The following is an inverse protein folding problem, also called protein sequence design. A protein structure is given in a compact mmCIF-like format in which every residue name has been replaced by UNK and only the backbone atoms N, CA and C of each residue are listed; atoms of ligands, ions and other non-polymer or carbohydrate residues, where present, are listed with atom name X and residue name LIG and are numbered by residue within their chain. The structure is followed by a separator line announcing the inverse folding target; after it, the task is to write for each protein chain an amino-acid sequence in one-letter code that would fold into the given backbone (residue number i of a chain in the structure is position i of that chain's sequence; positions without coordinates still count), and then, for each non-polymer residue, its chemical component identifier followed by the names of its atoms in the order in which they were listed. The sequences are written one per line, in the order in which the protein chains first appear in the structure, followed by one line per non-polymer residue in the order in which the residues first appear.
data_IF_073120674773
#
_entry.id   IF_073120674773
#
_cell.length_a   1.000
_cell.length_b   1.000
_cell.length_c   1.000
_cell.angle_alpha   90.00
_cell.angle_beta   90.00
_cell.angle_gamma   90.00
#
_symmetry.space_group_name_H-M   'P 1'
#
loop_
_entity.id
_entity.type
_entity.pdbx_description
1 polymer ?
#
# COMPACT_ATOMS: atom_id res chain seq x y z
N UNK A 1 12.58 3.80 13.58
CA UNK A 1 10.73 4.77 12.90
C UNK A 1 10.16 3.52 12.99
N UNK A 2 8.66 3.44 13.03
CA UNK A 2 7.54 2.77 13.12
C UNK A 2 7.52 2.16 14.46
N UNK A 3 8.51 1.14 14.65
CA UNK A 3 8.51 0.35 15.73
C UNK A 3 8.81 1.10 16.84
N UNK A 4 9.84 1.92 17.00
CA UNK A 4 10.21 2.77 17.89
C UNK A 4 8.93 3.92 18.46
N UNK A 5 7.91 4.05 17.67
CA UNK A 5 7.10 5.04 18.42
C UNK A 5 5.55 3.84 18.93
N UNK A 6 6.37 3.04 18.79
CA UNK A 6 4.93 1.60 19.42
C UNK A 6 4.20 1.23 18.17
N UNK A 7 4.16 1.23 16.28
CA UNK A 7 3.52 0.87 16.17
C UNK A 7 3.98 -0.41 15.01
N UNK A 8 3.00 -1.15 14.91
CA UNK A 8 2.98 -2.29 13.84
C UNK A 8 4.00 -1.93 12.67
N UNK A 9 4.99 -2.70 12.14
CA UNK A 9 5.70 -2.78 11.33
C UNK A 9 5.08 -3.52 9.84
N UNK A 10 4.10 -3.10 9.38
CA UNK A 10 3.18 -3.88 8.68
C UNK A 10 2.51 -2.88 7.33
N UNK A 11 2.08 -2.98 6.07
CA UNK A 11 1.64 -2.28 5.37
C UNK A 11 0.00 -1.85 6.12
N UNK A 12 -0.19 -2.83 6.83
CA UNK A 12 -1.60 -2.18 8.02
C UNK A 12 -1.16 -1.21 9.23
N UNK A 13 0.01 -1.51 9.36
CA UNK A 13 0.26 -0.42 10.32
C UNK A 13 0.60 0.99 9.97
N UNK A 14 1.21 1.41 8.73
CA UNK A 14 1.18 2.02 7.82
C UNK A 14 0.33 2.48 7.81
N UNK A 15 -1.21 2.06 6.98
CA UNK A 15 -2.46 2.66 6.69
C UNK A 15 -3.20 3.24 7.51
N UNK A 16 -2.96 2.79 9.19
CA UNK A 16 -3.66 3.11 10.30
C UNK A 16 -3.62 4.48 10.61
N UNK A 17 -2.36 4.61 9.66
CA UNK A 17 -1.67 6.35 10.02
C UNK A 17 -2.17 7.49 9.01
N UNK A 18 -2.90 7.06 8.11
CA UNK A 18 -3.35 7.86 6.36
C UNK A 18 -4.66 7.21 7.14
N UNK A 19 -5.53 7.14 7.92
CA UNK A 19 -6.63 7.32 8.22
C UNK A 19 -7.35 8.46 7.88
N UNK A 20 -8.50 8.90 7.16
CA UNK A 20 -8.92 10.34 6.53
C UNK A 20 -8.36 11.14 6.19
N UNK A 21 -7.10 10.86 5.13
CA UNK A 21 -6.39 11.40 4.25
C UNK A 21 -5.79 10.76 3.38
N UNK A 22 -5.81 9.43 3.12
CA UNK A 22 -5.17 8.59 2.05
C UNK A 22 -6.93 7.78 1.42
N UNK A 23 -7.28 7.90 0.38
CA UNK A 23 -8.18 7.47 -0.15
C UNK A 23 -7.58 5.92 -1.17
N UNK A 24 -6.63 6.07 -1.29
CA UNK A 24 -6.24 4.63 -2.52
C UNK A 24 -4.59 4.26 -1.69
N UNK A 25 -4.81 2.97 -1.40
CA UNK A 25 -3.54 2.33 -0.40
C UNK A 25 -3.52 1.16 -1.49
N UNK A 26 -1.81 0.86 -1.82
CA UNK A 26 -1.09 0.25 -2.54
C UNK A 26 -0.55 -0.73 -1.79
N UNK A 27 -0.38 -2.00 -1.45
CA UNK A 27 0.14 -3.00 -1.31
C UNK A 27 0.75 -4.23 -2.03
N UNK A 28 2.13 -5.03 -1.42
CA UNK A 28 2.69 -5.56 -2.05
C UNK A 28 1.86 -6.96 -2.18
N UNK A 29 2.28 -7.87 -3.66
CA UNK A 29 1.62 -9.01 -3.25
C UNK A 29 1.34 -10.12 -2.13
N UNK A 30 3.05 -9.85 -1.40
CA UNK A 30 3.49 -10.57 -0.10
C UNK A 30 2.53 -9.72 0.77
N UNK A 31 1.68 -8.96 0.85
CA UNK A 31 0.96 -8.60 1.79
C UNK A 31 -1.09 -8.71 1.89
N UNK A 32 -1.31 -9.22 0.80
CA UNK A 32 -2.45 -9.79 0.07
C UNK A 32 -3.02 -10.32 1.25
N UNK A 33 -2.89 -10.58 2.29
CA UNK A 33 -3.50 -11.18 3.10
C UNK A 33 -3.82 -9.67 4.05
N UNK A 34 -3.23 -8.78 4.34
CA UNK A 34 -3.99 -8.05 4.94
C UNK A 34 -4.55 -6.99 4.25
N UNK A 35 -5.05 -6.99 2.77
CA UNK A 35 -5.93 -6.36 2.01
C UNK A 35 -7.26 -6.15 2.74
N UNK A 36 -7.82 -6.88 2.92
CA UNK A 36 -9.32 -6.93 3.37
C UNK A 36 -9.67 -5.87 4.90
N UNK A 37 -8.57 -6.22 5.68
CA UNK A 37 -8.17 -5.47 6.88
C UNK A 37 -7.93 -3.98 6.86
N UNK A 38 -7.24 -3.35 5.60
CA UNK A 38 -7.10 -2.56 5.44
C UNK A 38 -7.94 -1.51 4.69
N UNK A 39 -8.82 -2.64 3.44
CA UNK A 39 -9.93 -2.03 3.46
C UNK A 39 -11.27 -1.67 4.30
N UNK A 40 -11.22 -2.41 5.66
CA UNK A 40 -12.10 -1.91 6.12
C UNK A 40 -11.94 -0.54 6.92
N UNK A 41 -10.95 -0.11 6.99
CA UNK A 41 -10.18 1.28 7.52
C UNK A 41 -10.72 2.31 6.73
N UNK A 42 -11.52 2.21 5.69
CA UNK A 42 -12.55 2.45 4.30
C UNK A 42 -11.25 2.93 3.09
N UNK A 43 -10.18 2.80 3.09
CA UNK A 43 -9.23 2.81 1.96
C UNK A 43 -9.40 1.84 0.84
N UNK A 44 -9.53 2.34 -0.52
CA UNK A 44 -9.24 1.64 -1.72
C UNK A 44 -8.11 0.62 -1.83
N UNK A 45 -8.02 -0.60 -1.65
CA UNK A 45 -7.19 -1.27 -2.03
C UNK A 45 -6.66 -2.40 -2.78
N UNK A 46 -5.36 -2.30 -3.27
CA UNK A 46 -5.05 -2.64 -4.50
C UNK A 46 -3.76 -3.48 -4.29
N UNK A 47 -3.57 -4.21 -4.88
CA UNK A 47 -2.56 -5.60 -4.61
C UNK A 47 -1.39 -5.34 -6.17
N UNK A 48 -0.38 -5.20 -5.93
CA UNK A 48 0.40 -5.21 -7.37
C UNK A 48 2.16 -5.77 -6.75
N UNK A 49 2.95 -6.29 -7.35
CA UNK A 49 4.39 -6.25 -7.13
C UNK A 49 5.17 -4.43 -6.94
N UNK A 50 5.20 -4.43 -5.95
CA UNK A 50 6.05 -2.90 -5.39
C UNK A 50 7.33 -3.00 -5.20
N UNK A 51 7.71 -3.96 -5.63
CA UNK A 51 9.92 -4.01 -5.04
C UNK A 51 10.41 -3.41 -6.64
N UNK A 52 11.34 -2.31 -6.53
CA UNK A 52 11.65 -1.59 -8.00
C UNK A 52 13.12 -2.01 -7.79
N UNK A 53 13.55 -2.63 -8.22
CA UNK A 53 14.81 -3.36 -8.38
C UNK A 53 15.58 -2.79 -9.29
N UNK A 54 14.52 -2.46 -10.49
CA UNK A 54 15.20 -1.90 -12.42
C UNK A 54 14.33 -0.76 -12.59
N UNK A 55 14.30 -0.05 -13.10
CA UNK A 55 13.82 0.74 -14.01
C UNK A 55 12.28 0.37 -14.82
N UNK A 56 12.91 -0.34 -14.89
CA UNK A 56 11.37 -0.97 -15.60
C UNK A 56 10.28 -1.50 -14.74
N UNK A 57 10.72 -1.83 -13.52
CA UNK A 57 9.65 -2.24 -12.56
C UNK A 57 9.27 -0.79 -11.50
N UNK A 58 9.97 0.31 -11.71
CA UNK A 58 9.14 1.42 -11.28
C UNK A 58 8.68 2.16 -12.51
N UNK A 59 8.33 1.97 -13.47
CA UNK A 59 7.62 2.67 -15.08
C UNK A 59 6.52 1.54 -14.41
N UNK A 60 6.32 0.57 -14.99
CA UNK A 60 5.43 -0.52 -15.05
C UNK A 60 4.06 -0.34 -13.02
N UNK A 61 5.01 -0.20 -11.98
CA UNK A 61 4.17 0.22 -10.78
C UNK A 61 3.71 1.65 -11.33
N UNK A 62 4.28 2.71 -11.51
CA UNK A 62 4.07 4.03 -12.04
C UNK A 62 2.62 4.29 -12.82
N UNK A 63 2.77 3.57 -13.96
CA UNK A 63 1.52 3.01 -15.11
C UNK A 63 0.59 2.05 -14.29
N UNK A 64 0.21 1.07 -13.49
CA UNK A 64 -0.34 0.82 -12.82
C UNK A 64 -1.17 1.79 -12.11
N UNK A 65 -0.25 2.35 -10.93
CA UNK A 65 -0.73 3.58 -10.42
C UNK A 65 -1.66 4.86 -11.26
N UNK A 66 -1.34 5.03 -12.44
CA UNK A 66 -1.92 5.79 -13.68
C UNK A 66 -3.12 5.31 -13.66
N UNK A 67 -3.37 3.80 -13.90
CA UNK A 67 -4.46 3.27 -14.75
C UNK A 67 -5.42 3.06 -13.60
N UNK A 68 -4.92 2.79 -12.23
CA UNK A 68 -5.99 2.61 -11.17
C UNK A 68 -6.95 4.27 -10.77
N UNK A 69 -5.74 5.39 -10.88
CA UNK A 69 -6.09 6.50 -10.38
C UNK A 69 -7.61 7.40 -11.87
N UNK A 70 -7.56 6.44 -12.67
CA UNK A 70 -8.46 6.99 -13.85
C UNK A 70 -9.64 6.92 -13.63
#
# INVERSE_FOLDING_TARGET
MLKELGHDVSSLGVARQYVGLCNTFIIDEKDVALKEEIESLGMDVFVTQTIMETDQDKKQLAQYILEISA
#
